data_IF_668816680206
#
_entry.id   IF_668816680206
#
_cell.length_a   1.000
_cell.length_b   1.000
_cell.length_c   1.000
_cell.angle_alpha   90.00
_cell.angle_beta   90.00
_cell.angle_gamma   90.00
#
_symmetry.space_group_name_H-M   'P 1'
#
loop_
_entity.id
_entity.type
_entity.pdbx_description
1 polymer ?
#
# COMPACT_ATOMS: atom_id res chain seq x y z
N UNK A 1 -38.38 -19.12 -55.92
CA UNK A 1 -39.04 -18.65 -55.34
C UNK A 1 -39.09 -18.66 -53.69
N UNK A 2 -38.83 -17.82 -53.00
CA UNK A 2 -38.68 -16.91 -52.27
C UNK A 2 -37.92 -16.49 -51.21
N UNK A 3 -36.98 -15.29 -51.08
CA UNK A 3 -36.89 -14.41 -50.05
C UNK A 3 -36.83 -15.23 -49.03
N UNK A 4 -35.80 -14.23 -47.93
CA UNK A 4 -35.43 -14.07 -46.75
C UNK A 4 -36.45 -13.38 -46.14
N UNK A 5 -36.81 -13.17 -44.31
CA UNK A 5 -36.26 -11.61 -43.94
C UNK A 5 -35.21 -12.01 -42.88
N UNK A 6 -34.61 -11.00 -42.74
CA UNK A 6 -34.03 -9.90 -42.05
C UNK A 6 -34.28 -10.15 -40.40
N UNK A 7 -33.93 -8.70 -39.85
CA UNK A 7 -33.34 -9.07 -38.41
C UNK A 7 -34.47 -8.23 -37.62
N UNK A 8 -34.42 -8.29 -36.20
CA UNK A 8 -33.78 -7.25 -35.27
C UNK A 8 -34.61 -7.71 -33.74
N UNK A 9 -33.71 -7.92 -32.55
CA UNK A 9 -32.78 -7.15 -32.30
C UNK A 9 -32.19 -7.37 -30.70
N UNK A 10 -31.04 -6.53 -30.01
CA UNK A 10 -30.85 -6.38 -28.58
C UNK A 10 -30.27 -7.28 -27.61
N UNK A 11 -28.99 -8.17 -28.30
CA UNK A 11 -28.06 -8.14 -26.36
C UNK A 11 -26.67 -7.39 -27.10
N UNK A 12 -27.31 -6.94 -25.19
CA UNK A 12 -26.08 -5.88 -25.32
C UNK A 12 -25.06 -6.62 -24.64
N UNK A 13 -24.10 -6.46 -25.19
CA UNK A 13 -22.90 -6.94 -24.53
C UNK A 13 -21.94 -5.80 -24.26
N UNK A 14 -21.73 -5.89 -22.65
CA UNK A 14 -20.84 -5.33 -22.10
C UNK A 14 -19.69 -5.04 -22.30
N UNK A 15 -18.65 -4.51 -23.21
CA UNK A 15 -17.64 -4.56 -23.58
C UNK A 15 -16.86 -4.17 -21.77
N UNK A 16 -16.20 -5.29 -21.42
CA UNK A 16 -14.69 -5.08 -20.91
C UNK A 16 -13.29 -5.04 -21.42
N UNK A 17 -13.11 -4.34 -22.12
CA UNK A 17 -11.58 -4.65 -22.68
C UNK A 17 -10.24 -4.75 -22.35
N UNK A 18 -9.84 -5.75 -22.76
CA UNK A 18 -7.99 -5.77 -22.40
C UNK A 18 -7.36 -4.26 -22.54
N UNK A 19 -6.85 -4.65 -21.35
CA UNK A 19 -5.53 -3.54 -21.38
C UNK A 19 -4.32 -4.61 -21.21
N UNK A 20 -3.89 -4.92 -22.61
CA UNK A 20 -2.48 -5.22 -22.94
C UNK A 20 -1.71 -3.79 -22.88
N UNK A 21 -0.91 -3.51 -22.19
CA UNK A 21 0.12 -2.99 -22.13
C UNK A 21 0.61 -3.05 -23.57
N UNK A 22 0.61 -2.13 -24.28
CA UNK A 22 0.91 -2.01 -26.25
C UNK A 22 1.92 -2.86 -26.45
N UNK A 23 1.60 -4.00 -27.51
CA UNK A 23 2.65 -4.35 -28.50
C UNK A 23 4.11 -3.83 -28.62
N UNK A 24 5.43 -4.19 -28.65
CA UNK A 24 6.51 -3.51 -29.18
C UNK A 24 6.62 -3.32 -31.26
N UNK A 25 6.18 -1.89 -30.74
CA UNK A 25 5.91 -1.54 -32.23
C UNK A 25 7.49 -1.10 -32.61
N UNK A 26 8.19 -2.10 -34.06
CA UNK A 26 9.11 -1.73 -34.54
C UNK A 26 9.35 -0.15 -34.95
N UNK A 27 9.64 0.66 -34.19
CA UNK A 27 9.62 2.46 -34.35
C UNK A 27 10.66 2.64 -35.76
N UNK A 28 10.18 2.67 -36.97
CA UNK A 28 10.97 3.35 -38.19
C UNK A 28 10.81 4.98 -37.57
N UNK A 29 11.76 5.66 -37.86
CA UNK A 29 12.18 6.91 -37.12
C UNK A 29 11.64 7.75 -36.75
N UNK A 30 11.34 7.91 -35.86
CA UNK A 30 10.53 8.85 -34.69
C UNK A 30 11.08 9.85 -34.12
N UNK A 31 12.04 11.16 -33.94
CA UNK A 31 12.66 11.89 -33.08
C UNK A 31 12.37 11.65 -31.78
N UNK A 32 13.48 11.06 -30.65
CA UNK A 32 13.39 11.22 -29.48
C UNK A 32 13.51 12.60 -29.14
N UNK A 33 12.25 12.64 -28.05
CA UNK A 33 12.17 13.52 -27.17
C UNK A 33 12.81 13.43 -26.11
N UNK A 34 13.77 14.31 -26.05
CA UNK A 34 15.38 14.12 -25.02
C UNK A 34 14.50 14.27 -23.76
N UNK A 35 13.03 13.93 -23.17
CA UNK A 35 12.45 14.35 -21.75
C UNK A 35 12.40 13.68 -20.80
N UNK A 36 13.36 13.09 -20.65
CA UNK A 36 14.25 12.55 -19.11
C UNK A 36 14.27 13.03 -18.18
N UNK A 37 13.74 12.83 -16.85
CA UNK A 37 13.57 13.36 -15.82
C UNK A 37 14.75 13.74 -15.06
N UNK A 38 15.13 14.75 -14.20
CA UNK A 38 16.18 15.01 -13.79
C UNK A 38 16.31 14.81 -12.02
N UNK A 39 16.77 13.94 -11.47
CA UNK A 39 16.83 13.35 -9.95
C UNK A 39 17.31 14.45 -9.25
N UNK A 40 16.95 14.79 -8.26
CA UNK A 40 17.30 15.46 -7.24
C UNK A 40 18.72 14.79 -6.49
N UNK A 41 19.56 15.32 -5.66
CA UNK A 41 20.74 15.37 -5.00
C UNK A 41 20.77 14.17 -4.28
N UNK A 42 19.74 14.02 -3.52
CA UNK A 42 19.26 13.27 -2.49
C UNK A 42 18.94 11.73 -2.97
N UNK A 43 17.99 12.02 -4.37
CA UNK A 43 17.85 10.55 -4.47
C UNK A 43 19.24 9.79 -5.61
N UNK A 44 20.15 10.76 -5.92
CA UNK A 44 21.38 10.64 -6.44
C UNK A 44 22.34 9.82 -5.05
N UNK A 45 22.45 10.61 -3.83
CA UNK A 45 23.03 9.76 -2.71
C UNK A 45 22.40 8.06 -2.58
N UNK A 46 21.07 8.16 -2.56
CA UNK A 46 20.13 7.04 -2.53
C UNK A 46 20.46 5.91 -3.67
N UNK A 47 20.42 6.79 -4.72
CA UNK A 47 21.09 5.52 -5.80
C UNK A 47 22.64 5.31 -5.73
N UNK A 48 23.26 5.88 -4.95
CA UNK A 48 24.84 5.65 -4.96
C UNK A 48 25.48 4.39 -4.08
N UNK A 49 23.91 4.66 -3.05
CA UNK A 49 23.99 4.00 -1.79
C UNK A 49 23.48 2.47 -1.67
N UNK A 50 22.35 2.40 -2.84
CA UNK A 50 22.00 0.87 -3.26
C UNK A 50 22.90 0.43 -4.07
N UNK A 51 23.73 0.88 -5.02
CA UNK A 51 24.43 0.71 -5.47
C UNK A 51 25.67 -0.08 -4.85
N UNK A 52 26.07 0.84 -3.78
CA UNK A 52 27.07 0.15 -2.97
C UNK A 52 26.55 -1.20 -2.03
N UNK A 53 25.21 -1.27 -1.88
CA UNK A 53 24.76 -2.67 -1.12
C UNK A 53 24.72 -3.46 -1.92
N UNK A 54 24.65 -3.22 -3.04
CA UNK A 54 24.66 -4.31 -3.93
C UNK A 54 25.53 -5.04 -4.02
N UNK A 55 26.85 -4.00 -4.26
CA UNK A 55 28.21 -4.82 -4.78
C UNK A 55 28.79 -5.54 -3.63
N UNK A 56 28.00 -4.83 -1.96
CA UNK A 56 28.75 -5.85 -1.19
C UNK A 56 27.30 -6.84 -0.61
N UNK A 57 26.43 -7.17 -1.59
CA UNK A 57 25.79 -8.37 -1.55
C UNK A 57 24.62 -7.79 0.18
N UNK A 58 25.00 -7.01 0.60
CA UNK A 58 23.85 -6.71 1.77
C UNK A 58 22.62 -6.25 1.17
N UNK A 59 21.13 -6.52 1.82
CA UNK A 59 20.15 -6.93 1.12
C UNK A 59 19.61 -5.17 2.28
N UNK A 60 18.68 -4.66 1.98
CA UNK A 60 18.35 -3.21 1.93
C UNK A 60 16.94 -2.48 2.31
N UNK A 61 16.63 -1.54 3.01
CA UNK A 61 15.64 -1.17 3.04
C UNK A 61 15.46 -0.06 2.89
N UNK A 62 15.15 0.90 1.87
CA UNK A 62 14.59 2.28 1.46
C UNK A 62 13.63 2.56 2.38
N UNK A 63 13.97 3.44 3.51
CA UNK A 63 12.77 3.96 4.18
C UNK A 63 12.56 5.21 4.41
N UNK A 64 12.77 5.87 3.57
CA UNK A 64 12.45 7.46 2.99
C UNK A 64 10.89 7.84 3.42
N UNK A 65 11.47 8.85 3.75
CA UNK A 65 9.59 9.78 3.77
C UNK A 65 8.56 9.48 2.99
N UNK A 66 7.41 9.02 2.81
CA UNK A 66 6.57 8.73 1.80
C UNK A 66 6.87 10.45 0.97
N UNK A 67 6.99 9.86 -0.34
CA UNK A 67 6.72 11.35 -1.36
C UNK A 67 8.04 11.56 -1.97
N UNK A 68 9.36 10.83 -1.34
CA UNK A 68 10.76 11.16 -1.53
C UNK A 68 11.19 10.76 -3.16
N UNK A 69 10.47 9.93 -3.67
CA UNK A 69 10.65 9.35 -4.85
C UNK A 69 11.21 7.84 -4.61
N UNK A 70 11.10 7.29 -3.54
CA UNK A 70 11.47 5.98 -3.53
C UNK A 70 10.91 4.88 -5.00
N UNK A 71 10.09 4.63 -5.49
CA UNK A 71 9.94 4.50 -6.47
C UNK A 71 10.81 5.04 -7.98
N UNK A 72 11.29 6.13 -8.19
CA UNK A 72 12.14 6.43 -8.88
C UNK A 72 13.36 5.93 -8.75
N UNK A 73 14.12 6.22 -7.01
CA UNK A 73 15.40 5.93 -7.09
C UNK A 73 15.71 4.39 -7.33
N UNK A 74 14.33 3.53 -6.70
CA UNK A 74 14.33 2.27 -7.50
C UNK A 74 14.52 1.59 -8.62
N UNK A 75 14.03 2.50 -9.44
CA UNK A 75 14.01 1.79 -11.17
C UNK A 75 14.87 2.47 -11.81
N UNK A 76 15.87 3.63 -11.26
CA UNK A 76 16.94 3.91 -11.34
C UNK A 76 18.14 3.49 -11.43
N UNK A 77 17.57 2.05 -10.25
CA UNK A 77 18.60 1.55 -9.83
C UNK A 77 19.03 0.16 -10.52
N UNK A 78 17.40 -0.27 -10.70
CA UNK A 78 17.43 -1.48 -11.79
C UNK A 78 18.10 -1.10 -13.18
N UNK A 79 17.59 0.14 -13.47
CA UNK A 79 18.07 0.09 -14.77
C UNK A 79 19.47 0.46 -15.22
N UNK A 80 20.20 0.89 -13.99
CA UNK A 80 21.37 0.95 -13.32
C UNK A 80 22.17 -0.48 -13.65
N UNK A 81 21.27 -1.46 -13.34
CA UNK A 81 21.18 -2.87 -13.25
C UNK A 81 21.86 -3.58 -14.64
N UNK A 82 20.95 -2.71 -15.54
CA UNK A 82 20.04 -3.75 -17.09
C UNK A 82 20.19 -4.90 -17.55
N UNK A 83 22.10 -5.37 -17.43
CA UNK A 83 22.28 -6.57 -17.38
C UNK A 83 21.78 -7.61 -16.43
N UNK A 84 21.92 -7.62 -15.65
CA UNK A 84 21.48 -8.66 -14.25
C UNK A 84 20.55 -9.08 -14.13
N UNK A 85 19.29 -9.09 -14.54
CA UNK A 85 17.74 -9.50 -14.34
C UNK A 85 18.02 -10.74 -14.96
N UNK A 86 16.90 -11.18 -13.87
CA UNK A 86 15.33 -10.55 -14.34
C UNK A 86 15.04 -10.06 -12.85
N UNK A 87 14.09 -9.15 -12.78
CA UNK A 87 13.77 -8.36 -11.06
C UNK A 87 12.48 -8.79 -11.20
N UNK A 88 12.25 -8.71 -10.07
CA UNK A 88 10.86 -8.87 -9.59
C UNK A 88 10.40 -7.90 -8.53
N UNK A 89 9.00 -6.93 -8.88
CA UNK A 89 8.64 -6.25 -8.07
C UNK A 89 7.43 -6.37 -8.05
N UNK A 90 7.10 -6.85 -6.24
CA UNK A 90 6.05 -6.71 -5.73
C UNK A 90 5.47 -5.03 -5.43
N UNK A 91 4.02 -4.77 -5.42
CA UNK A 91 3.56 -4.32 -4.72
C UNK A 91 2.09 -4.21 -4.88
N UNK A 92 1.40 -3.02 -3.78
CA UNK A 92 0.30 -3.02 -3.41
C UNK A 92 -0.66 -3.01 -5.28
N UNK A 93 -1.73 -3.70 -5.72
CA UNK A 93 -2.23 -4.09 -6.42
C UNK A 93 -2.81 -2.37 -6.75
N UNK A 94 -2.90 -1.71 -5.93
CA UNK A 94 -3.70 -0.09 -6.70
C UNK A 94 -2.09 0.44 -6.85
N UNK A 95 -0.89 0.26 -6.49
CA UNK A 95 0.14 1.40 -6.91
C UNK A 95 1.32 0.67 -8.29
N UNK A 96 0.23 -1.23 -8.76
CA UNK A 96 1.08 -0.90 -10.06
C UNK A 96 1.06 -0.37 -10.86
N UNK A 97 0.06 0.29 -11.36
CA UNK A 97 -0.17 1.25 -12.53
C UNK A 97 0.95 2.09 -12.36
N UNK A 98 1.07 2.68 -11.23
CA UNK A 98 2.02 3.78 -10.74
C UNK A 98 3.44 3.58 -11.66
N UNK A 99 3.59 2.12 -10.70
CA UNK A 99 5.23 1.53 -11.60
C UNK A 99 5.24 1.62 -12.81
N UNK A 100 4.32 1.03 -13.37
CA UNK A 100 4.35 1.03 -14.99
C UNK A 100 4.79 2.09 -15.41
N UNK A 101 3.61 2.90 -15.39
CA UNK A 101 4.12 4.58 -15.72
C UNK A 101 5.37 5.59 -15.28
N UNK A 102 6.02 4.77 -14.62
CA UNK A 102 7.13 5.21 -14.34
C UNK A 102 8.55 4.53 -14.51
N UNK A 103 7.80 2.99 -15.13
CA UNK A 103 9.23 2.41 -15.56
C UNK A 103 8.81 3.35 -17.31
N UNK A 104 8.51 3.08 -17.50
CA UNK A 104 7.85 3.91 -19.15
C UNK A 104 8.87 5.02 -19.08
N UNK A 105 8.52 6.01 -18.13
CA UNK A 105 9.68 7.69 -18.06
C UNK A 105 10.50 7.27 -17.75
N UNK A 106 10.78 6.48 -16.74
CA UNK A 106 12.67 6.02 -16.09
C UNK A 106 13.56 5.01 -17.51
N UNK A 107 12.97 4.44 -17.45
CA UNK A 107 13.73 3.19 -18.10
C UNK A 107 12.88 2.44 -19.20
N UNK A 108 12.91 3.87 -20.45
CA UNK A 108 12.15 2.97 -21.40
C UNK A 108 12.83 2.12 -22.43
N UNK A 109 13.54 1.69 -21.85
CA UNK A 109 14.80 -0.15 -22.62
C UNK A 109 13.79 -1.39 -21.96
N UNK A 110 13.50 -0.65 -20.89
CA UNK A 110 13.12 -2.14 -20.12
C UNK A 110 11.70 -2.38 -20.86
N UNK A 111 12.06 -4.11 -20.69
CA UNK A 111 11.18 -4.72 -20.73
C UNK A 111 10.37 -5.08 -19.96
N UNK A 112 9.19 -4.63 -19.44
CA UNK A 112 8.32 -4.54 -18.16
C UNK A 112 7.42 -5.38 -18.47
N UNK A 113 6.89 -6.49 -18.20
CA UNK A 113 5.17 -7.14 -17.65
C UNK A 113 4.65 -7.46 -16.60
N UNK A 114 3.58 -6.54 -16.24
CA UNK A 114 2.57 -6.99 -15.53
C UNK A 114 1.55 -7.91 -15.77
N UNK A 115 2.47 -8.83 -14.26
CA UNK A 115 1.73 -10.06 -14.22
C UNK A 115 0.55 -9.60 -13.60
N UNK A 116 -0.48 -9.40 -14.10
CA UNK A 116 -1.99 -9.54 -13.20
C UNK A 116 -3.11 -9.80 -14.29
N UNK A 117 -4.01 -10.55 -13.44
CA UNK A 117 -5.23 -11.09 -14.42
C UNK A 117 -5.45 -12.86 -14.23
N UNK A 118 -6.38 -13.57 -15.23
CA UNK A 118 -6.40 -14.73 -15.26
C UNK A 118 -5.55 -15.84 -15.90
N UNK A 119 -5.60 -17.04 -15.49
CA UNK A 119 -4.52 -17.91 -15.85
C UNK A 119 -4.09 -18.31 -17.50
N UNK A 120 -5.08 -17.59 -18.11
CA UNK A 120 -5.24 -17.83 -19.77
C UNK A 120 -3.75 -16.74 -20.71
N UNK A 121 -3.02 -15.95 -19.67
CA UNK A 121 -2.62 -15.00 -20.61
C UNK A 121 -1.05 -15.44 -20.49
N UNK A 122 -0.41 -16.56 -19.88
CA UNK A 122 0.81 -17.12 -19.06
C UNK A 122 1.70 -17.26 -20.73
N UNK A 123 2.45 -16.98 -21.36
CA UNK A 123 3.33 -17.21 -22.58
C UNK A 123 4.37 -17.01 -22.05
N UNK A 124 5.50 -17.68 -21.94
CA UNK A 124 6.92 -17.75 -22.03
C UNK A 124 7.55 -16.28 -22.77
N UNK A 125 7.70 -15.34 -22.08
CA UNK A 125 8.11 -14.12 -22.54
C UNK A 125 9.56 -13.51 -22.31
N UNK A 126 10.22 -13.26 -22.83
CA UNK A 126 11.82 -12.85 -22.23
C UNK A 126 11.26 -11.26 -21.75
N UNK A 127 11.51 -10.94 -20.42
CA UNK A 127 11.42 -9.84 -19.72
C UNK A 127 12.41 -9.45 -19.01
N UNK A 128 12.70 -8.85 -18.52
CA UNK A 128 13.39 -7.48 -17.69
C UNK A 128 13.06 -7.66 -16.35
N UNK A 129 12.00 -6.96 -16.06
CA UNK A 129 11.37 -6.62 -14.92
C UNK A 129 9.53 -7.61 -15.17
N UNK A 130 9.15 -8.24 -13.84
CA UNK A 130 7.84 -8.31 -13.70
C UNK A 130 7.23 -7.68 -12.43
N UNK A 131 6.36 -7.10 -12.66
CA UNK A 131 5.45 -6.22 -11.52
C UNK A 131 4.05 -7.14 -11.63
N UNK A 132 3.97 -7.23 -9.83
CA UNK A 132 3.24 -8.42 -9.73
C UNK A 132 2.28 -7.99 -8.59
N UNK A 133 1.14 -7.70 -8.08
CA UNK A 133 0.61 -7.96 -6.34
C UNK A 133 1.18 -9.43 -5.39
N UNK A 134 1.19 -8.79 -3.98
CA UNK A 134 1.29 -9.61 -2.70
C UNK A 134 0.77 -11.30 -2.83
N UNK A 135 -1.03 -11.22 -3.74
CA UNK A 135 -1.59 -12.06 -3.79
C UNK A 135 -1.31 -13.17 -5.34
N UNK A 136 -0.86 -12.74 -5.93
CA UNK A 136 -0.74 -13.19 -7.28
C UNK A 136 1.19 -14.42 -6.41
N UNK A 137 1.72 -13.72 -6.45
CA UNK A 137 3.16 -14.02 -5.44
C UNK A 137 2.67 -15.21 -4.97
N UNK A 138 1.69 -15.49 -4.29
CA UNK A 138 1.52 -16.45 -3.38
C UNK A 138 0.60 -17.46 -4.07
N UNK A 139 -0.39 -17.18 -5.22
CA UNK A 139 -0.83 -18.15 -6.41
C UNK A 139 0.04 -19.03 -6.63
N UNK A 140 0.65 -18.14 -7.24
CA UNK A 140 1.77 -18.72 -8.36
C UNK A 140 3.16 -18.79 -7.83
N UNK A 141 3.25 -19.06 -6.58
CA UNK A 141 4.34 -19.35 -6.76
C UNK A 141 5.40 -20.40 -7.23
N UNK A 142 4.96 -21.90 -7.59
CA UNK A 142 5.31 -22.63 -8.50
C UNK A 142 6.31 -22.03 -9.94
N UNK A 143 5.46 -21.15 -10.47
CA UNK A 143 6.18 -20.53 -11.54
C UNK A 143 7.33 -19.61 -11.38
N UNK A 144 7.33 -18.36 -10.43
CA UNK A 144 7.85 -18.00 -10.08
C UNK A 144 9.12 -18.07 -8.90
N UNK A 145 9.03 -19.20 -8.52
CA UNK A 145 10.18 -19.92 -7.92
C UNK A 145 11.19 -20.39 -8.47
N UNK A 146 10.67 -20.84 -9.98
CA UNK A 146 11.51 -21.53 -11.38
C UNK A 146 12.36 -21.08 -11.52
N UNK A 147 12.17 -19.42 -11.72
CA UNK A 147 13.06 -18.29 -12.24
C UNK A 147 14.34 -17.72 -11.00
N UNK A 148 15.38 -17.59 -11.70
CA UNK A 148 16.45 -17.01 -10.79
C UNK A 148 16.37 -15.33 -10.59
N UNK A 149 15.93 -15.08 -9.23
CA UNK A 149 16.09 -13.22 -9.62
C UNK A 149 17.02 -13.12 -9.06
N UNK A 150 17.73 -11.82 -10.39
CA UNK A 150 18.69 -10.89 -9.54
C UNK A 150 18.38 -10.07 -8.29
N UNK A 151 17.22 -9.47 -8.20
CA UNK A 151 16.33 -8.74 -7.46
C UNK A 151 15.43 -8.72 -7.38
N UNK A 152 15.02 -8.99 -5.93
CA UNK A 152 13.49 -8.55 -5.61
C UNK A 152 12.82 -6.98 -4.57
N UNK A 153 12.40 -6.67 -5.49
CA UNK A 153 11.82 -5.38 -4.90
C UNK A 153 10.43 -5.82 -4.26
N UNK A 154 10.13 -5.01 -3.06
CA UNK A 154 8.93 -5.06 -2.05
C UNK A 154 8.14 -3.70 -1.85
N UNK A 155 7.69 -3.11 -2.85
CA UNK A 155 6.94 -1.97 -2.19
C UNK A 155 5.93 -2.10 -1.07
N UNK A 156 5.78 -1.20 -0.17
CA UNK A 156 4.99 -1.13 0.94
C UNK A 156 5.00 -1.99 1.72
N UNK A 157 6.73 -2.63 2.29
CA UNK A 157 6.89 -3.79 2.98
C UNK A 157 6.23 -3.86 4.66
N UNK A 158 5.99 -2.96 5.12
CA UNK A 158 4.95 -3.09 6.37
C UNK A 158 4.07 -4.16 5.92
N UNK A 159 3.26 -4.08 4.61
CA UNK A 159 1.92 -4.89 4.79
C UNK A 159 2.11 -6.10 4.66
N UNK A 160 3.45 -6.69 4.64
CA UNK A 160 3.97 -8.59 4.85
C UNK A 160 3.63 -8.92 6.39
N UNK A 161 3.13 -8.60 7.14
CA UNK A 161 2.91 -8.69 8.79
C UNK A 161 1.86 -8.81 9.51
N UNK A 162 0.49 -9.10 8.75
CA UNK A 162 -0.68 -9.25 9.61
C UNK A 162 -1.53 -9.83 9.17
N UNK A 163 -1.59 -11.57 10.26
CA UNK A 163 -2.59 -12.56 10.11
C UNK A 163 -1.87 -13.78 9.06
N UNK A 164 -1.98 -14.69 9.53
CA UNK A 164 -1.16 -16.29 9.29
C UNK A 164 -0.80 -16.57 8.29
N UNK A 165 -1.74 -16.05 7.29
CA UNK A 165 -1.97 -15.80 5.67
C UNK A 165 -0.46 -15.61 4.95
N UNK A 166 0.63 -14.64 5.27
CA UNK A 166 1.60 -14.20 5.67
C UNK A 166 2.73 -14.20 5.85
N UNK A 167 2.89 -14.69 6.79
CA UNK A 167 4.39 -15.51 7.27
C UNK A 167 4.44 -16.40 6.22
N UNK A 168 3.10 -16.90 5.45
CA UNK A 168 3.61 -17.85 4.27
C UNK A 168 3.70 -17.05 2.80
N UNK A 169 3.24 -15.59 2.46
CA UNK A 169 4.06 -14.85 1.85
C UNK A 169 5.06 -14.78 1.79
N UNK A 170 5.56 -14.31 3.27
CA UNK A 170 6.99 -14.22 3.34
C UNK A 170 7.83 -15.39 2.98
N UNK A 171 7.23 -16.43 3.79
CA UNK A 171 8.30 -17.78 3.55
C UNK A 171 8.28 -18.56 2.09
N UNK A 172 7.23 -17.48 1.28
CA UNK A 172 6.86 -17.78 0.21
C UNK A 172 7.91 -17.04 -0.90
N UNK A 173 8.82 -15.99 -0.24
CA UNK A 173 9.48 -15.28 -0.74
C UNK A 173 10.87 -15.31 -0.73
N UNK A 174 11.02 -15.96 0.67
CA UNK A 174 12.36 -16.27 1.00
C UNK A 174 12.61 -18.05 0.44
N UNK A 175 11.50 -18.47 -0.36
CA UNK A 175 12.02 -19.56 -0.60
C UNK A 175 12.26 -19.20 -2.20
N UNK A 176 12.43 -18.20 -2.57
CA UNK A 176 12.89 -17.38 -3.95
C UNK A 176 14.56 -17.13 -4.03
N UNK A 177 14.70 -17.71 -4.81
CA UNK A 177 16.25 -17.66 -5.40
C UNK A 177 16.22 -16.15 -5.96
N UNK A 178 17.18 -15.42 -4.48
CA UNK A 178 16.94 -14.08 -5.06
C UNK A 178 19.17 -13.19 -4.75
N UNK A 179 19.07 -12.66 -5.31
CA UNK A 179 20.51 -12.20 -5.44
C UNK A 179 20.73 -11.23 -4.38
N UNK A 180 19.45 -10.67 -4.51
CA UNK A 180 19.19 -8.70 -3.28
C UNK A 180 18.17 -8.76 -3.25
N UNK A 181 17.77 -8.28 -2.00
CA UNK A 181 16.39 -8.03 -1.55
C UNK A 181 16.46 -6.44 -1.08
N UNK A 182 15.41 -5.26 -1.71
CA UNK A 182 14.77 -3.92 -1.44
C UNK A 182 13.97 -4.17 -1.24
N UNK A 183 13.24 -3.75 -0.06
CA UNK A 183 12.68 -3.51 0.13
C UNK A 183 11.88 -1.82 1.00
N UNK A 184 10.93 -1.63 0.28
CA UNK A 184 10.30 -0.01 0.29
C UNK A 184 9.53 0.08 1.17
N UNK A 185 9.66 1.06 2.46
CA UNK A 185 8.65 1.47 3.27
C UNK A 185 8.71 2.96 3.57
N UNK A 186 7.78 3.54 3.91
CA UNK A 186 7.35 5.23 4.16
C UNK A 186 7.53 4.75 5.52
N UNK A 187 7.17 4.14 6.39
CA UNK A 187 6.95 4.10 7.55
C UNK A 187 7.44 2.44 8.67
N UNK A 188 8.85 2.81 8.75
CA UNK A 188 9.55 1.45 8.88
C UNK A 188 9.35 0.90 10.25
N UNK A 189 8.75 2.25 11.53
CA UNK A 189 8.80 1.77 12.60
C UNK A 189 7.57 2.05 13.37
N UNK A 190 6.74 1.85 12.22
CA UNK A 190 5.11 2.43 12.89
C UNK A 190 4.43 1.34 13.73
N UNK A 191 4.63 0.17 14.58
CA UNK A 191 3.82 -0.59 15.31
C UNK A 191 4.48 -1.58 16.39
N UNK A 192 5.66 -1.90 15.98
CA UNK A 192 6.25 -2.82 17.68
C UNK A 192 7.16 -3.26 16.78
N UNK A 193 8.89 -3.38 18.10
CA UNK A 193 9.80 -4.13 17.69
C UNK A 193 9.61 -5.66 17.39
N UNK A 194 8.87 -6.35 17.38
CA UNK A 194 8.24 -7.57 16.67
C UNK A 194 8.18 -7.56 15.12
N UNK A 195 7.43 -6.30 14.12
CA UNK A 195 7.59 -5.92 13.14
C UNK A 195 9.03 -5.62 13.06
N UNK A 196 9.84 -5.23 13.17
CA UNK A 196 11.23 -4.84 12.75
C UNK A 196 12.15 -6.16 12.64
N UNK A 197 11.71 -6.62 14.05
CA UNK A 197 12.68 -8.24 13.66
C UNK A 197 11.71 -8.59 12.40
N UNK A 198 10.99 -9.36 12.32
CA UNK A 198 10.03 -9.73 10.81
C UNK A 198 10.84 -9.64 9.65
N UNK A 199 10.84 -7.77 9.63
CA UNK A 199 11.44 -7.56 8.12
C UNK A 199 12.99 -8.33 8.29
N UNK A 200 13.80 -8.17 9.69
CA UNK A 200 15.23 -8.35 9.44
C UNK A 200 15.56 -9.79 9.18
N UNK A 201 14.28 -10.33 9.72
CA UNK A 201 14.39 -11.73 9.31
C UNK A 201 14.62 -12.10 8.23
N UNK A 202 13.66 -11.51 7.29
CA UNK A 202 13.18 -11.89 5.94
C UNK A 202 14.53 -11.57 5.50
N UNK A 203 15.64 -10.05 5.16
CA UNK A 203 16.25 -9.72 4.49
C UNK A 203 17.16 -10.77 5.01
N UNK A 204 18.18 -11.13 6.39
CA UNK A 204 19.23 -11.93 7.08
C UNK A 204 19.00 -12.58 7.77
N UNK A 205 18.02 -13.55 7.21
CA UNK A 205 17.15 -14.43 8.50
C UNK A 205 18.42 -15.50 9.47
N UNK A 206 19.60 -15.84 8.95
CA UNK A 206 20.88 -15.67 9.45
C UNK A 206 20.98 -15.57 10.93
N UNK A 207 21.12 -14.07 10.77
CA UNK A 207 21.63 -13.48 11.62
C UNK A 207 20.03 -13.04 12.85
N UNK A 208 19.52 -12.83 12.18
CA UNK A 208 18.05 -12.62 12.72
C UNK A 208 16.93 -13.67 12.70
N UNK A 209 17.45 -14.71 13.73
CA UNK A 209 16.38 -15.98 13.56
C UNK A 209 15.87 -16.32 14.81
N UNK A 210 16.23 -15.37 16.00
CA UNK A 210 15.18 -15.61 17.49
C UNK A 210 14.47 -14.57 17.56
N UNK A 211 13.19 -14.41 17.81
CA UNK A 211 12.11 -13.43 18.00
C UNK A 211 12.78 -13.17 20.03
N UNK A 212 12.32 -14.16 20.60
CA UNK A 212 12.63 -13.94 21.95
C UNK A 212 13.66 -13.32 22.48
N UNK A 213 15.02 -13.53 22.03
CA UNK A 213 16.22 -13.49 22.53
C UNK A 213 15.97 -11.97 21.75
N UNK A 214 15.82 -11.00 20.82
CA UNK A 214 15.65 -9.81 20.36
C UNK A 214 14.76 -9.26 20.78
N UNK A 215 13.69 -9.43 21.34
CA UNK A 215 12.99 -8.84 22.21
C UNK A 215 13.75 -8.49 24.07
N UNK A 216 14.37 -9.42 24.01
CA UNK A 216 14.51 -9.72 25.26
C UNK A 216 15.92 -8.68 25.28
N UNK A 217 17.03 -8.97 24.17
CA UNK A 217 17.85 -7.21 24.17
C UNK A 217 17.62 -5.89 24.19
N UNK A 218 16.15 -5.85 23.00
CA UNK A 218 15.43 -4.54 23.14
C UNK A 218 14.26 -4.00 23.21
N UNK A 219 13.99 -4.98 24.64
CA UNK A 219 13.03 -4.76 26.03
C UNK A 219 12.65 -3.52 26.34
N UNK A 220 13.32 -2.28 26.54
CA UNK A 220 14.18 -1.69 27.35
C UNK A 220 14.12 -0.21 26.56
N UNK A 221 13.36 0.03 25.72
CA UNK A 221 13.81 1.18 24.85
C UNK A 221 14.13 2.39 25.56
N UNK A 222 13.94 2.90 26.59
CA UNK A 222 14.15 3.37 27.42
C UNK A 222 15.22 3.68 27.50
N UNK A 223 16.46 3.26 27.35
CA UNK A 223 18.64 3.48 27.70
C UNK A 223 18.81 3.27 26.08
N UNK A 224 19.36 5.03 25.94
CA UNK A 224 20.14 5.34 24.98
C UNK A 224 20.95 4.61 24.03
N UNK A 225 21.59 3.85 25.40
CA UNK A 225 22.62 2.50 24.33
C UNK A 225 21.96 1.28 23.85
N UNK A 226 20.36 1.14 24.16
CA UNK A 226 19.89 0.14 23.35
C UNK A 226 19.05 0.70 21.65
N UNK A 227 18.97 1.92 21.95
CA UNK A 227 18.79 3.02 20.76
C UNK A 227 20.08 2.88 20.15
N UNK A 228 21.17 3.11 20.48
CA UNK A 228 22.42 3.18 19.91
C UNK A 228 22.61 1.42 19.08
N UNK A 229 22.58 0.82 19.61
CA UNK A 229 22.73 -0.54 19.38
C UNK A 229 22.33 -0.97 18.20
N UNK A 230 20.55 -0.52 17.96
CA UNK A 230 19.69 -0.78 17.50
C UNK A 230 19.84 0.23 15.73
N UNK A 231 20.32 1.17 15.88
CA UNK A 231 21.16 2.36 14.66
C UNK A 231 22.15 1.46 14.07
N UNK A 232 23.16 0.97 15.27
CA UNK A 232 24.04 0.46 14.55
C UNK A 232 24.01 -0.73 13.89
N UNK A 233 23.39 -1.57 14.27
CA UNK A 233 22.78 -2.69 13.52
C UNK A 233 21.73 -2.95 12.43
N UNK A 234 21.12 -1.37 12.21
CA UNK A 234 19.99 -1.16 11.17
C UNK A 234 21.52 -0.47 9.86
N UNK A 235 22.41 0.05 10.39
CA UNK A 235 22.68 1.18 9.52
C UNK A 235 23.00 0.72 8.29
N UNK A 236 23.83 -0.60 8.32
CA UNK A 236 24.23 -1.31 6.75
C UNK A 236 22.75 -1.49 6.02
N UNK A 237 22.24 -1.89 6.40
CA UNK A 237 20.41 -2.47 6.14
C UNK A 237 19.66 -1.11 5.65
N UNK A 238 19.55 -0.39 6.05
CA UNK A 238 18.39 0.96 6.64
C UNK A 238 18.93 2.38 5.91
N UNK A 239 18.24 2.98 4.57
CA UNK A 239 18.63 4.43 4.30
C UNK A 239 17.12 5.17 4.63
N UNK A 240 17.07 6.25 5.60
CA UNK A 240 16.37 6.86 6.36
C UNK A 240 16.21 8.30 5.93
N UNK A 241 15.39 9.08 5.33
CA UNK A 241 15.93 10.73 5.29
C UNK A 241 14.02 11.09 5.37
N UNK A 242 13.81 12.33 6.11
CA UNK A 242 12.84 13.00 6.17
C UNK A 242 12.68 14.30 5.33
N UNK A 243 11.61 14.52 4.93
CA UNK A 243 11.39 16.01 3.91
C UNK A 243 11.94 17.13 4.62
N UNK A 244 12.17 17.29 5.90
CA UNK A 244 12.41 18.40 6.23
C UNK A 244 14.46 18.09 5.73
N UNK A 245 14.60 17.26 6.53
CA UNK A 245 16.45 17.33 6.00
C UNK A 245 16.54 18.07 4.54
N UNK A 246 15.46 17.03 3.31
CA UNK A 246 16.00 17.32 2.41
C UNK A 246 15.14 18.86 1.39
N UNK A 247 14.04 18.67 1.88
CA UNK A 247 13.41 20.28 0.96
C UNK A 247 13.47 21.34 2.01
N UNK A 248 14.43 22.10 2.18
CA UNK A 248 14.80 23.07 2.74
C UNK A 248 13.66 24.37 2.22
N UNK A 249 12.87 24.28 1.56
CA UNK A 249 11.56 25.17 1.14
C UNK A 249 10.41 25.11 1.28
N UNK A 250 10.28 23.73 2.06
CA UNK A 250 9.09 23.13 1.82
C UNK A 250 8.27 23.42 2.87
N UNK A 251 7.12 24.54 2.70
CA UNK A 251 5.63 25.21 3.71
C UNK A 251 5.58 23.70 4.70
N UNK A 252 5.63 24.55 6.05
CA UNK A 252 5.50 23.76 7.54
C UNK A 252 3.85 22.64 7.28
N UNK A 253 3.94 21.59 7.44
CA UNK A 253 2.55 21.26 7.47
C UNK A 253 2.10 21.81 8.86
N UNK A 254 0.75 22.29 8.78
CA UNK A 254 -0.01 22.96 9.50
C UNK A 254 -1.29 21.23 9.92
N UNK A 255 -1.22 21.09 11.47
CA UNK A 255 -2.36 20.37 11.93
C UNK A 255 -3.17 21.32 12.62
N UNK A 256 -4.13 21.38 12.32
CA UNK A 256 -5.81 21.67 12.59
C UNK A 256 -6.80 20.70 13.58
N UNK A 257 -6.96 20.79 14.36
CA UNK A 257 -7.74 20.08 15.32
C UNK A 257 -9.12 20.96 15.44
N UNK A 258 -10.18 20.57 14.24
CA UNK A 258 -11.27 21.18 13.92
C UNK A 258 -12.41 20.28 15.64
N UNK A 259 -12.54 20.92 16.53
CA UNK A 259 -13.08 20.28 17.59
C UNK A 259 -15.20 20.79 17.67
N UNK A 260 -15.76 19.60 17.13
CA UNK A 260 -17.14 19.41 16.45
C UNK A 260 -18.25 18.75 17.81
N UNK A 261 -19.22 19.49 17.81
CA UNK A 261 -20.25 19.22 18.86
C UNK A 261 -21.29 18.13 18.03
N UNK A 262 -21.43 17.39 18.70
CA UNK A 262 -22.76 16.36 18.00
C UNK A 262 -23.84 16.93 17.65
N UNK A 263 -24.70 16.72 16.87
CA UNK A 263 -25.86 17.12 16.11
C UNK A 263 -26.84 16.41 16.89
N UNK A 264 -28.11 16.58 17.58
CA UNK A 264 -29.33 16.04 17.95
C UNK A 264 -29.52 15.12 17.94
N UNK A 265 -29.48 14.54 16.61
CA UNK A 265 -29.91 13.13 15.96
C UNK A 265 -28.67 12.18 16.02
N UNK A 266 -27.15 12.39 15.82
CA UNK A 266 -26.02 11.90 16.80
C UNK A 266 -25.98 11.85 18.23
N UNK A 267 -26.32 12.75 19.15
CA UNK A 267 -26.99 12.27 20.36
C UNK A 267 -27.95 11.69 20.69
N UNK A 268 -29.14 11.52 19.78
CA UNK A 268 -29.70 10.33 20.38
C UNK A 268 -29.49 9.06 19.84
N UNK A 269 -28.74 8.89 18.68
CA UNK A 269 -28.36 7.40 18.08
C UNK A 269 -26.79 7.20 19.44
N UNK A 270 -26.01 7.79 19.64
CA UNK A 270 -25.26 7.59 20.30
C UNK A 270 -25.23 7.15 21.95
N UNK A 271 -26.54 7.79 22.58
CA UNK A 271 -27.58 7.31 23.45
C UNK A 271 -28.05 5.90 23.33
N UNK A 272 -28.85 5.46 22.21
CA UNK A 272 -29.44 4.16 22.35
C UNK A 272 -28.26 3.20 21.61
N UNK A 273 -27.05 3.84 21.58
CA UNK A 273 -25.78 2.81 21.23
C UNK A 273 -25.02 2.77 22.96
N UNK A 274 -24.98 3.58 23.04
CA UNK A 274 -24.57 3.26 24.76
C UNK A 274 -25.37 2.75 25.82
N UNK A 275 -26.53 2.55 26.04
CA UNK A 275 -28.04 1.76 26.43
C UNK A 275 -28.33 0.91 25.93
N UNK A 276 -27.22 0.32 24.95
CA UNK A 276 -27.25 -1.06 24.73
C UNK A 276 -28.69 -1.40 23.61
N UNK A 277 -29.32 -0.21 23.29
CA UNK A 277 -31.46 -0.27 23.23
C UNK A 277 -31.07 -0.99 21.41
N UNK A 278 -31.53 -2.14 21.48
CA UNK A 278 -31.84 -3.11 20.18
C UNK A 278 -32.50 -2.48 19.39
N UNK A 279 -33.35 -2.80 20.15
CA UNK A 279 -35.09 -2.12 19.22
C UNK A 279 -35.12 -0.97 18.56
N UNK A 280 -34.52 0.03 19.22
CA UNK A 280 -34.59 1.43 18.61
C UNK A 280 -33.34 1.37 17.39
N UNK A 281 -32.49 0.39 17.51
CA UNK A 281 -31.24 0.86 16.78
C UNK A 281 -31.49 -0.31 15.10
N UNK A 282 -32.47 -1.57 15.33
CA UNK A 282 -32.90 -2.28 14.47
C UNK A 282 -34.15 -1.97 13.80
N UNK A 283 -34.32 -1.96 12.59
CA UNK A 283 -35.43 -1.98 11.59
C UNK A 283 -36.18 -3.49 11.99
N UNK A 284 -37.65 -3.29 12.56
CA UNK A 284 -38.60 -4.49 12.60
C UNK A 284 -38.76 -5.54 11.36
N UNK A 285 -37.98 -4.67 10.07
CA UNK A 285 -38.19 -5.19 8.74
C UNK A 285 -37.06 -5.97 8.33
N UNK A 286 -36.16 -6.85 9.13
CA UNK A 286 -35.09 -8.14 8.73
C UNK A 286 -34.19 -7.98 8.01
N UNK A 287 -33.82 -6.61 7.92
CA UNK A 287 -32.46 -6.21 7.35
C UNK A 287 -31.35 -6.61 7.88
N UNK A 288 -29.98 -6.11 7.54
CA UNK A 288 -28.80 -6.28 8.08
C UNK A 288 -28.78 -5.65 9.82
N UNK A 289 -28.95 -6.69 10.79
CA UNK A 289 -29.13 -5.70 12.35
C UNK A 289 -27.82 -5.26 12.73
N UNK A 290 -28.13 -3.74 13.05
CA UNK A 290 -26.55 -3.77 14.22
C UNK A 290 -26.70 -4.23 15.28
N UNK A 291 -25.30 -4.80 14.65
CA UNK A 291 -25.00 -6.31 15.96
C UNK A 291 -23.75 -5.06 16.89
N UNK A 292 -24.45 -4.84 17.98
CA UNK A 292 -23.79 -3.88 18.72
C UNK A 292 -22.36 -5.09 18.99
N UNK A 293 -22.15 -5.64 19.00
CA UNK A 293 -21.07 -6.82 19.35
C UNK A 293 -19.63 -5.86 19.17
N UNK A 294 -19.50 -4.99 18.35
CA UNK A 294 -18.01 -3.94 18.49
C UNK A 294 -19.10 -2.12 18.84
N UNK A 295 -19.42 -2.15 20.16
CA UNK A 295 -19.95 -0.89 20.29
C UNK A 295 -18.72 0.36 20.46
N UNK A 296 -17.70 0.27 20.43
CA UNK A 296 -16.69 1.13 20.12
C UNK A 296 -16.54 1.93 18.55
N UNK A 297 -16.69 0.37 17.27
CA UNK A 297 -17.15 1.03 15.84
C UNK A 297 -18.15 1.52 15.94
N UNK A 298 -19.79 1.01 16.59
CA UNK A 298 -20.94 2.22 15.85
C UNK A 298 -20.80 3.51 16.31
N UNK A 299 -20.33 3.54 18.01
CA UNK A 299 -20.02 4.96 18.48
C UNK A 299 -19.20 5.79 17.45
N UNK A 300 -18.20 4.97 16.64
CA UNK A 300 -17.30 5.97 15.31
C UNK A 300 -18.14 6.25 14.22
N UNK A 301 -19.20 5.06 14.00
CA UNK A 301 -20.02 5.25 12.73
C UNK A 301 -21.09 6.42 13.34
N UNK A 302 -21.57 6.72 14.44
CA UNK A 302 -22.34 7.45 14.79
C UNK A 302 -21.92 8.81 14.59
N UNK A 303 -20.74 9.14 15.29
CA UNK A 303 -20.29 10.50 15.17
C UNK A 303 -19.49 10.84 13.78
N UNK A 304 -19.36 9.63 12.98
CA UNK A 304 -18.96 9.73 11.68
C UNK A 304 -20.46 10.29 10.88
N UNK A 305 -21.76 9.74 11.03
CA UNK A 305 -22.70 10.12 10.00
C UNK A 305 -23.81 9.17 10.65
N UNK A 306 -24.76 9.83 11.19
CA UNK A 306 -26.27 8.81 11.87
C UNK A 306 -26.75 8.25 10.12
N UNK A 307 -26.45 8.31 9.28
CA UNK A 307 -27.52 7.59 8.48
C UNK A 307 -26.31 6.08 7.92
N UNK A 308 -25.24 5.84 8.85
CA UNK A 308 -24.33 4.95 8.54
C UNK A 308 -25.16 3.70 9.40
N UNK A 309 -26.53 3.96 10.03
CA UNK A 309 -27.26 2.96 10.78
C UNK A 309 -28.84 3.01 9.30
N UNK A 310 -28.96 2.21 9.09
CA UNK A 310 -30.03 1.54 8.70
C UNK A 310 -31.43 2.13 8.91
N UNK A 311 -31.84 2.71 10.51
CA UNK A 311 -32.82 3.12 10.41
C UNK A 311 -33.03 4.31 10.87
N UNK A 312 -31.70 5.29 10.26
CA UNK A 312 -31.43 6.73 9.99
C UNK A 312 -32.06 7.11 9.21
N UNK A 313 -31.68 6.26 7.92
CA UNK A 313 -31.97 6.59 6.36
C UNK A 313 -32.94 6.51 5.98
N UNK A 314 -33.98 5.65 6.87
CA UNK A 314 -35.35 5.19 6.21
C UNK A 314 -36.16 6.74 7.25
N UNK A 315 -36.00 7.43 8.13
CA UNK A 315 -36.41 8.02 8.92
C UNK A 315 -36.74 9.36 7.66
N UNK A 316 -35.51 9.65 7.08
CA UNK A 316 -35.42 10.89 6.12
C UNK A 316 -36.11 10.79 5.22
N UNK A 317 -36.64 9.14 4.65
CA UNK A 317 -37.44 9.21 3.42
C UNK A 317 -39.24 9.67 3.91
N UNK A 318 -39.33 9.71 4.69
CA UNK A 318 -40.92 9.87 5.52
C UNK A 318 -41.01 11.49 5.94
N UNK A 319 -40.11 12.21 5.95
CA UNK A 319 -39.31 13.62 5.97
C UNK A 319 -38.86 14.46 5.54
N UNK A 320 -39.77 14.56 4.08
CA UNK A 320 -39.33 15.54 3.08
C UNK A 320 -40.12 16.65 3.08
N UNK A 321 -39.22 17.63 4.69
CA UNK A 321 -39.31 19.19 5.01
C UNK A 321 -38.16 19.68 5.02
N UNK A 322 -38.07 20.89 4.59
CA UNK A 322 -36.35 21.23 3.81
C UNK A 322 -35.56 21.65 5.19
N UNK A 323 -34.46 20.72 5.30
CA UNK A 323 -33.23 21.41 5.81
C UNK A 323 -31.72 21.59 5.15
N UNK A 324 -31.40 22.62 4.89
CA UNK A 324 -30.05 22.80 3.81
C UNK A 324 -29.19 21.97 4.94
N UNK A 325 -28.59 20.85 4.30
CA UNK A 325 -27.54 20.43 4.58
C UNK A 325 -26.87 20.78 3.50
N UNK A 326 -25.44 21.57 4.29
CA UNK A 326 -24.01 22.05 4.13
C UNK A 326 -23.74 20.59 3.84
N UNK A 327 -23.76 19.92 2.96
CA UNK A 327 -23.38 19.00 2.40
C UNK A 327 -21.48 19.27 1.89
N UNK A 328 -20.62 19.71 3.29
CA UNK A 328 -19.04 19.90 2.82
C UNK A 328 -18.70 18.69 1.71
N UNK A 329 -18.67 18.46 0.84
CA UNK A 329 -18.35 17.06 -0.20
C UNK A 329 -16.51 17.27 0.38
N UNK A 330 -16.01 16.71 1.86
CA UNK A 330 -15.08 16.34 1.31
C UNK A 330 -14.52 14.99 0.19
N UNK A 331 -14.08 15.11 -0.95
CA UNK A 331 -13.51 14.44 -1.62
C UNK A 331 -12.73 13.24 -0.89
N UNK A 332 -13.35 12.27 -1.16
CA UNK A 332 -13.09 10.92 -0.10
C UNK A 332 -11.77 9.99 -0.93
N UNK A 333 -11.43 10.91 -1.75
CA UNK A 333 -10.19 10.19 -2.69
C UNK A 333 -8.86 10.58 -2.75
N UNK A 334 -8.44 11.41 -1.35
CA UNK A 334 -7.46 11.58 -0.94
C UNK A 334 -7.30 11.42 0.71
N UNK A 335 -7.79 10.87 1.59
CA UNK A 335 -7.36 10.05 2.69
C UNK A 335 -7.67 8.57 2.53
N UNK A 336 -5.96 8.41 2.17
CA UNK A 336 -5.50 6.74 3.18
C UNK A 336 -5.77 6.46 4.33
N UNK A 337 -5.88 5.56 4.88
CA UNK A 337 -6.05 5.13 6.29
C UNK A 337 -5.65 5.72 7.60
N UNK A 338 -6.16 5.79 8.64
CA UNK A 338 -5.62 5.76 10.20
C UNK A 338 -4.94 7.34 10.57
N UNK A 339 -5.99 8.23 10.79
CA UNK A 339 -6.19 9.17 12.04
C UNK A 339 -7.56 9.99 12.69
N UNK A 340 -8.86 9.54 13.17
CA UNK A 340 -9.07 9.69 14.29
C UNK A 340 -8.80 9.25 15.52
N UNK A 341 -8.39 9.38 16.23
CA UNK A 341 -7.54 9.14 17.46
C UNK A 341 -8.52 10.32 18.53
N UNK A 342 -9.85 9.83 18.73
CA UNK A 342 -10.87 10.78 19.54
C UNK A 342 -10.29 10.42 21.25
N UNK A 343 -9.29 10.91 21.53
CA UNK A 343 -8.66 11.44 23.05
C UNK A 343 -10.06 11.92 23.45
N UNK A 344 -10.81 11.63 24.84
CA UNK A 344 -11.59 11.50 25.83
C UNK A 344 -10.64 12.07 27.33
N UNK A 345 -10.38 13.36 27.27
CA UNK A 345 -9.81 13.87 28.75
C UNK A 345 -11.54 14.02 29.66
N UNK A 346 -12.09 13.67 30.23
CA UNK A 346 -12.48 13.92 31.57
C UNK A 346 -12.13 15.03 32.14
N UNK A 347 -12.37 16.27 32.53
CA UNK A 347 -12.25 17.29 33.47
C UNK A 347 -13.99 17.34 34.27
N UNK A 348 -13.77 16.52 35.45
CA UNK A 348 -14.84 16.66 35.50
C UNK A 348 -14.82 18.12 36.52
N UNK A 349 -15.68 18.70 37.30
CA UNK A 349 -15.88 19.88 37.80
C UNK A 349 -17.17 19.62 38.86
#
# INVERSE_FOLDING_TARGET
VQKLPEEDGHGRASQSGLRLGRRGRERSGKERKEEGGTLHLYQLEGLNWLRFSWAQGTDTILADEMGLGKTIQTIVFLYSLFKEGPFLVSAPLSTIINWEREFEMWAPDFYVVTYTGDKDSRAPIKFHVLLTSYELVTIDQTALKSIDWACLVVDEAHRLKNNQSKVLQLGVLSSYFVVFQLLLTGTPLQNNLEELFHLLNFLTPNRFNNLEGFLEEFADISKEDQIKKLHDLLGPHMLRRLKADVFKNMPAKTELIVRVELSPMQKKYYKLILTKNFEALNSKGGGNQVSLLNIMMDLKKCCNHPYLFPVASMVRRGERTQTHTLVIHFDMSLFDCVSLLLLFTLSHS
#
